data_IF_915793346016
#
_entry.id   IF_915793346016
#
_cell.length_a   1.000
_cell.length_b   1.000
_cell.length_c   1.000
_cell.angle_alpha   90.00
_cell.angle_beta   90.00
_cell.angle_gamma   90.00
#
_symmetry.space_group_name_H-M   'P 1'
#
loop_
_entity.id
_entity.type
_entity.pdbx_description
1 polymer ?
#
# COMPACT_ATOMS: atom_id res chain seq x y z
N UNK A 1 -16.34 13.29 -7.33
CA UNK A 1 -17.50 12.96 -8.36
C UNK A 1 -18.04 11.60 -7.56
N UNK A 2 -19.58 11.51 -7.53
CA UNK A 2 -19.86 10.07 -6.64
C UNK A 2 -20.88 9.66 -7.62
N UNK A 3 -21.27 8.24 -7.83
CA UNK A 3 -21.89 7.42 -8.49
C UNK A 3 -22.75 6.64 -7.18
N UNK A 4 -24.20 6.98 -7.36
CA UNK A 4 -24.53 6.06 -6.41
C UNK A 4 -25.77 5.06 -7.48
N UNK A 5 -25.26 3.80 -7.14
CA UNK A 5 -26.28 2.48 -7.59
C UNK A 5 -27.25 2.41 -6.77
N UNK A 6 -28.12 1.94 -7.37
CA UNK A 6 -30.12 1.32 -7.09
C UNK A 6 -29.02 0.40 -5.66
N UNK A 7 -30.00 0.24 -4.67
CA UNK A 7 -29.93 -0.77 -3.40
C UNK A 7 -30.38 -2.25 -3.97
N UNK A 8 -30.57 -2.42 -4.78
CA UNK A 8 -30.43 -3.74 -5.16
C UNK A 8 -29.54 -4.23 -6.19
N UNK A 9 -28.82 -3.71 -6.44
CA UNK A 9 -27.31 -3.93 -7.89
C UNK A 9 -26.96 -4.67 -7.71
N UNK A 10 -26.92 -5.29 -8.42
CA UNK A 10 -25.76 -6.95 -8.48
C UNK A 10 -24.47 -6.66 -8.46
N UNK A 11 -23.90 -7.80 -8.71
CA UNK A 11 -22.31 -7.71 -8.12
C UNK A 11 -21.33 -7.45 -9.93
N UNK A 12 -22.24 -7.47 -10.58
CA UNK A 12 -22.11 -7.54 -11.98
C UNK A 12 -22.19 -6.11 -12.65
N UNK A 13 -23.48 -5.50 -11.83
CA UNK A 13 -23.87 -3.89 -11.86
C UNK A 13 -22.24 -3.29 -11.75
N UNK A 14 -21.84 -3.39 -10.31
CA UNK A 14 -20.80 -2.74 -9.81
C UNK A 14 -19.52 -2.92 -10.96
N UNK A 15 -19.28 -4.00 -11.31
CA UNK A 15 -18.35 -4.68 -12.22
C UNK A 15 -18.20 -3.67 -12.96
N UNK A 16 -19.50 -3.58 -14.20
CA UNK A 16 -19.47 -2.55 -15.18
C UNK A 16 -18.82 -1.36 -14.83
N UNK A 17 -19.62 -0.79 -13.54
CA UNK A 17 -19.49 0.66 -13.94
C UNK A 17 -17.83 1.07 -13.01
N UNK A 18 -17.12 -0.26 -12.34
CA UNK A 18 -15.90 -0.36 -12.39
C UNK A 18 -14.47 0.01 -13.28
N UNK A 19 -15.44 -0.63 -14.40
CA UNK A 19 -14.74 -1.11 -15.59
C UNK A 19 -14.93 0.24 -16.41
N UNK A 20 -15.79 1.14 -16.34
CA UNK A 20 -16.13 2.29 -17.10
C UNK A 20 -15.31 3.33 -16.29
N UNK A 21 -15.20 3.21 -15.16
CA UNK A 21 -14.15 4.18 -14.57
C UNK A 21 -12.69 3.77 -14.84
N UNK A 22 -12.03 2.39 -14.61
CA UNK A 22 -11.14 2.17 -15.23
C UNK A 22 -10.70 2.55 -16.70
N UNK A 23 -11.14 2.97 -17.71
CA UNK A 23 -11.44 3.59 -18.45
C UNK A 23 -10.84 4.91 -19.23
N UNK A 24 -11.56 5.74 -18.14
CA UNK A 24 -12.36 6.90 -18.14
C UNK A 24 -10.76 7.71 -17.33
N UNK A 25 -10.25 8.55 -18.67
CA UNK A 25 -8.87 8.96 -18.38
C UNK A 25 -8.46 10.32 -17.03
N UNK A 26 -9.97 11.08 -17.45
CA UNK A 26 -10.03 11.92 -16.11
C UNK A 26 -10.61 10.94 -14.47
N UNK A 27 -10.38 9.75 -14.44
CA UNK A 27 -10.24 9.13 -13.19
C UNK A 27 -9.47 8.48 -12.95
N UNK A 28 -8.51 9.63 -11.42
CA UNK A 28 -7.26 9.01 -11.30
C UNK A 28 -7.78 8.01 -10.17
N UNK A 29 -8.71 8.02 -9.56
CA UNK A 29 -8.67 6.39 -8.51
C UNK A 29 -10.21 6.40 -8.22
N UNK A 30 -10.30 5.03 -8.09
CA UNK A 30 -11.50 4.76 -6.96
C UNK A 30 -11.55 4.09 -6.15
N UNK A 31 -12.68 4.90 -5.15
CA UNK A 31 -13.12 3.95 -3.71
C UNK A 31 -14.17 3.49 -3.55
N UNK A 32 -14.17 2.44 -3.13
CA UNK A 32 -15.58 1.36 -3.02
C UNK A 32 -16.32 1.97 -1.71
N UNK A 33 -16.95 2.55 -1.47
CA UNK A 33 -18.47 2.56 -0.66
C UNK A 33 -19.51 1.56 -0.69
N UNK A 34 -18.94 0.08 -0.53
CA UNK A 34 -19.72 -0.74 -0.36
C UNK A 34 -20.31 -1.56 0.56
N UNK A 35 -21.69 -2.19 0.64
CA UNK A 35 -22.22 -2.71 2.16
C UNK A 35 -21.56 -4.16 1.70
N UNK A 36 -21.35 -4.86 2.96
CA UNK A 36 -20.63 -5.97 3.25
C UNK A 36 -21.39 -7.27 2.14
N UNK A 37 -22.79 -6.98 2.16
CA UNK A 37 -23.39 -7.95 1.29
C UNK A 37 -22.99 -8.28 0.07
N UNK A 38 -22.53 -7.28 -0.51
CA UNK A 38 -22.05 -7.12 -2.20
C UNK A 38 -20.48 -7.41 -2.68
N UNK A 39 -19.91 -6.97 -1.22
CA UNK A 39 -18.46 -7.03 -1.27
C UNK A 39 -17.93 -7.93 -1.76
N UNK A 40 -17.44 -7.95 -3.32
CA UNK A 40 -16.59 -9.13 -3.52
C UNK A 40 -14.90 -9.02 -3.82
N UNK A 41 -14.38 -10.47 -3.45
CA UNK A 41 -13.03 -10.21 -4.17
C UNK A 41 -13.02 -9.88 -6.31
N UNK A 42 -14.11 -10.29 -6.68
CA UNK A 42 -14.07 -9.96 -8.26
C UNK A 42 -14.09 -8.57 -8.42
N UNK A 43 -15.05 -7.84 -7.46
CA UNK A 43 -15.28 -6.31 -7.04
C UNK A 43 -13.64 -5.76 -7.48
N UNK A 44 -13.06 -6.11 -5.84
CA UNK A 44 -11.63 -5.19 -5.62
C UNK A 44 -10.92 -5.85 -6.62
N UNK A 45 -10.52 -6.84 -7.16
CA UNK A 45 -9.67 -7.04 -8.28
C UNK A 45 -10.51 -6.61 -9.88
N UNK A 46 -11.14 -5.99 -9.58
CA UNK A 46 -11.44 -5.55 -11.16
C UNK A 46 -11.22 -4.07 -11.24
N UNK A 47 -10.79 -3.31 -10.44
CA UNK A 47 -10.04 -1.88 -10.02
C UNK A 47 -8.93 -2.15 -10.50
N UNK A 48 -8.36 -1.07 -11.46
CA UNK A 48 -7.29 -1.47 -11.79
C UNK A 48 -6.17 -1.01 -11.44
N UNK A 49 -5.21 -1.67 -10.76
CA UNK A 49 -4.10 -0.92 -9.37
C UNK A 49 -3.44 -0.04 -9.00
N UNK A 50 -3.56 1.09 -10.40
CA UNK A 50 -2.88 2.15 -10.16
C UNK A 50 -4.31 3.15 -10.17
N UNK A 51 -5.24 2.65 -10.23
CA UNK A 51 -6.59 3.15 -9.67
C UNK A 51 -7.05 3.00 -7.99
N UNK A 52 -6.44 2.25 -7.76
CA UNK A 52 -6.62 1.26 -6.42
C UNK A 52 -6.53 1.95 -5.11
N UNK A 53 -7.05 3.30 -4.94
CA UNK A 53 -6.86 4.06 -4.03
C UNK A 53 -6.85 3.60 -2.40
N UNK A 54 -7.42 2.45 -2.42
CA UNK A 54 -7.76 2.02 -0.71
C UNK A 54 -6.73 0.50 -0.71
N UNK A 55 -5.67 0.70 -1.74
CA UNK A 55 -5.14 -0.52 -1.99
C UNK A 55 -5.52 -2.02 -1.05
N UNK A 56 -6.69 -2.48 -1.78
CA UNK A 56 -7.60 -3.46 -1.24
C UNK A 56 -7.67 -4.51 -2.41
N UNK A 57 -7.21 -4.58 -3.36
CA UNK A 57 -6.76 -5.05 -4.41
C UNK A 57 -5.60 -6.41 -4.50
N UNK A 58 -5.55 -7.77 -4.15
CA UNK A 58 -4.90 -8.64 -4.01
C UNK A 58 -3.83 -8.03 -4.71
N UNK A 59 -3.03 -7.27 -5.74
CA UNK A 59 -2.15 -7.05 -6.21
C UNK A 59 -1.61 -6.11 -5.08
N UNK A 60 -2.39 -5.22 -4.90
CA UNK A 60 -1.41 -4.28 -4.22
C UNK A 60 -1.35 -4.15 -2.47
N UNK A 61 -2.40 -5.02 -2.41
CA UNK A 61 -2.05 -5.80 -0.88
C UNK A 61 -1.01 -7.04 -0.84
N UNK A 62 -1.03 -7.94 -1.90
CA UNK A 62 0.73 -7.90 -2.39
C UNK A 62 1.85 -7.58 -2.34
N UNK A 63 1.73 -6.30 -3.02
CA UNK A 63 3.10 -5.33 -2.83
C UNK A 63 3.08 -4.63 -1.64
N UNK A 64 2.21 -4.54 -0.29
CA UNK A 64 2.21 -3.94 0.97
C UNK A 64 3.04 -5.08 1.38
N UNK A 65 2.39 -6.12 1.21
CA UNK A 65 3.08 -7.64 2.29
C UNK A 65 4.64 -7.71 1.64
N UNK A 66 4.83 -7.79 0.49
CA UNK A 66 6.24 -8.06 -0.34
C UNK A 66 7.44 -6.45 0.17
N UNK A 67 6.76 -5.77 0.80
CA UNK A 67 7.58 -4.29 0.70
C UNK A 67 8.01 -3.49 -0.71
N UNK A 68 7.04 -4.14 -1.60
CA UNK A 68 7.38 -3.38 -3.23
C UNK A 68 6.18 -1.93 -2.57
N UNK A 69 6.50 -1.12 -2.28
CA UNK A 69 5.61 0.10 -1.39
C UNK A 69 5.88 1.07 -2.78
N UNK A 70 7.05 1.29 -3.94
CA UNK A 70 7.09 1.98 -5.04
C UNK A 70 6.34 1.56 -6.05
N UNK A 71 6.05 0.53 -5.81
CA UNK A 71 5.02 -0.08 -6.95
C UNK A 71 3.72 -0.14 -7.18
N UNK A 72 2.65 0.45 -6.13
CA UNK A 72 1.52 0.30 -6.35
C UNK A 72 1.22 1.00 -4.95
N UNK A 73 0.14 1.89 -4.77
CA UNK A 73 -0.42 2.60 -3.81
C UNK A 73 -0.80 1.56 -1.94
N UNK A 74 -0.24 1.46 -1.59
CA UNK A 74 -0.47 1.10 -0.01
C UNK A 74 -1.62 1.39 0.56
N UNK A 75 -2.54 0.76 1.39
CA UNK A 75 -3.69 1.33 1.85
C UNK A 75 -3.68 2.90 2.68
N UNK A 76 -4.47 3.72 2.61
CA UNK A 76 -3.94 5.02 3.49
C UNK A 76 -3.86 4.56 4.60
N UNK A 77 -4.63 3.88 5.29
CA UNK A 77 -3.84 3.42 6.61
C UNK A 77 -3.19 2.78 6.82
N UNK A 78 -2.49 1.48 6.06
CA UNK A 78 -1.27 1.30 6.28
C UNK A 78 -0.40 2.30 6.17
N UNK A 79 -0.29 3.10 5.00
CA UNK A 79 0.73 4.12 4.96
C UNK A 79 0.59 5.22 5.99
N UNK A 80 -0.39 5.68 6.75
CA UNK A 80 -0.31 6.53 7.79
C UNK A 80 0.63 5.76 8.97
N UNK A 81 0.37 4.51 9.59
CA UNK A 81 0.73 3.60 10.25
C UNK A 81 2.21 3.51 10.59
N UNK A 82 2.53 3.34 9.41
CA UNK A 82 4.54 3.32 8.55
C UNK A 82 5.14 4.97 9.18
N UNK A 83 4.42 5.91 8.62
CA UNK A 83 4.25 7.38 8.80
C UNK A 83 4.89 7.48 10.12
N UNK A 84 3.71 7.06 10.69
CA UNK A 84 3.74 7.07 12.48
C UNK A 84 4.96 6.51 13.06
N UNK A 85 5.54 5.53 12.14
CA UNK A 85 6.23 4.70 13.44
C UNK A 85 7.58 5.37 12.64
N UNK A 86 8.10 5.09 11.74
CA UNK A 86 9.01 6.37 11.06
C UNK A 86 9.66 7.49 11.78
N UNK A 87 8.44 8.55 12.52
CA UNK A 87 8.13 9.20 13.00
C UNK A 87 8.54 9.11 14.59
N UNK A 88 8.37 8.07 14.88
CA UNK A 88 8.67 7.59 16.51
C UNK A 88 9.86 7.16 16.91
N UNK A 89 10.49 6.50 15.45
CA UNK A 89 11.70 5.56 15.39
C UNK A 89 13.03 6.40 15.13
N UNK A 90 12.75 7.52 14.99
CA UNK A 90 13.57 8.71 14.24
C UNK A 90 14.64 8.25 13.11
N UNK A 91 14.77 9.26 12.22
CA UNK A 91 15.69 8.91 11.34
C UNK A 91 17.03 8.21 11.54
N UNK A 92 16.80 6.97 10.93
CA UNK A 92 18.28 6.19 11.12
C UNK A 92 19.41 6.74 10.82
N UNK A 93 20.32 7.34 11.53
CA UNK A 93 21.64 8.41 11.14
C UNK A 93 21.53 7.83 9.98
N UNK A 94 21.63 8.90 8.77
CA UNK A 94 22.20 9.18 7.75
C UNK A 94 23.84 8.78 7.64
N UNK A 95 23.66 7.63 6.83
CA UNK A 95 25.37 6.84 7.16
C UNK A 95 26.37 8.18 6.24
N UNK A 96 27.52 8.51 7.31
CA UNK A 96 28.46 9.40 5.95
C UNK A 96 28.49 8.86 4.38
N UNK A 97 28.36 10.19 3.57
CA UNK A 97 28.82 9.92 2.72
C UNK A 97 29.77 9.53 2.27
N UNK A 98 29.61 7.98 1.56
CA UNK A 98 30.67 6.72 1.38
C UNK A 98 30.83 5.79 1.97
N UNK A 99 29.93 5.37 2.62
CA UNK A 99 28.99 4.15 3.55
C UNK A 99 28.31 3.57 3.12
N UNK A 100 27.84 3.27 1.82
CA UNK A 100 26.92 3.02 0.30
C UNK A 100 27.74 2.44 -0.20
N UNK A 101 27.95 0.97 -0.08
CA UNK A 101 28.74 0.58 -0.86
C UNK A 101 27.45 -1.00 -1.08
N UNK A 102 26.45 -0.13 -2.07
CA UNK A 102 25.89 -1.13 -3.20
C UNK A 102 25.64 -2.59 -2.74
N UNK A 103 25.08 -3.28 -1.61
CA UNK A 103 24.66 -4.25 -1.52
C UNK A 103 23.24 -3.93 -0.89
N UNK A 104 22.53 -4.75 -1.76
CA UNK A 104 20.85 -4.58 -1.24
C UNK A 104 20.57 -5.41 0.19
N UNK A 105 21.26 -5.87 0.28
CA UNK A 105 21.27 -7.12 1.85
C UNK A 105 22.22 -7.03 3.05
N UNK A 106 21.77 -5.89 4.16
CA UNK A 106 21.68 -6.35 5.27
C UNK A 106 20.50 -5.82 6.20
N UNK A 107 19.75 -6.85 6.50
CA UNK A 107 19.64 -7.47 7.86
C UNK A 107 20.40 -8.09 9.11
N UNK A 108 20.80 -7.14 9.84
CA UNK A 108 21.88 -7.79 11.36
C UNK A 108 22.17 -7.33 11.84
N UNK A 109 22.14 -6.64 13.17
CA UNK A 109 23.03 -6.17 13.94
C UNK A 109 23.00 -5.92 15.54
N UNK A 110 22.36 -6.66 16.33
CA UNK A 110 22.65 -6.65 17.87
C UNK A 110 23.96 -6.98 18.04
N UNK A 111 25.36 -5.67 18.32
CA UNK A 111 26.54 -5.87 19.20
C UNK A 111 26.00 -4.93 20.33
N UNK A 112 26.39 -5.65 21.17
CA UNK A 112 26.58 -5.37 23.21
C UNK A 112 27.60 -6.59 22.86
N UNK A 113 28.36 -5.58 22.87
CA UNK A 113 30.05 -5.63 23.02
C UNK A 113 31.52 -4.77 23.36
N UNK A 114 30.54 -4.26 24.70
CA UNK A 114 31.76 -3.37 25.17
C UNK A 114 32.72 -4.32 25.95
N UNK A 115 34.05 -4.71 25.25
CA UNK A 115 35.38 -5.16 25.95
C UNK A 115 35.90 -3.78 26.03
N UNK A 116 35.92 -3.71 27.60
CA UNK A 116 36.74 -2.19 27.59
C UNK A 116 37.96 -3.07 29.26
N UNK A 117 38.87 -3.33 29.00
CA UNK A 117 39.88 -3.24 29.67
C UNK A 117 40.63 -2.15 29.26
N UNK A 118 41.94 -2.38 30.14
CA UNK A 118 42.94 -1.31 30.32
C UNK A 118 42.75 0.10 31.17
N UNK A 119 43.37 0.05 31.83
CA UNK A 119 44.04 -0.27 33.02
C UNK A 119 43.79 -0.29 34.78
#
# INVERSE_FOLDING_TARGET
MQICLPRHCTEEEVIEEVLRLNEDQNVHGVFLCLPPSILSRRILNTIKPEKDVDGVSDLNVGRLVSGALSEGFPSPVAGAVLELLRASEGDPPVPPAGCWNGSADQPMGRRQSTEAGTL
#
